data_IF_638672338840
#
_entry.id   IF_638672338840
#
_cell.length_a   1.000
_cell.length_b   1.000
_cell.length_c   1.000
_cell.angle_alpha   90.00
_cell.angle_beta   90.00
_cell.angle_gamma   90.00
#
_symmetry.space_group_name_H-M   'P 1'
#
loop_
_entity.id
_entity.type
_entity.pdbx_description
1 polymer ?
#
# COMPACT_ATOMS: atom_id res chain seq x y z
N UNK A 1 -32.32 39.23 -9.80
CA UNK A 1 -32.93 38.22 -10.40
C UNK A 1 -31.30 37.66 -9.25
N UNK A 2 -31.60 36.67 -7.97
CA UNK A 2 -30.18 36.27 -7.32
C UNK A 2 -30.51 35.16 -7.86
N UNK A 3 -28.49 35.23 -7.84
CA UNK A 3 -27.77 34.05 -8.60
C UNK A 3 -27.62 33.00 -7.08
N UNK A 4 -28.32 32.07 -7.76
CA UNK A 4 -28.33 30.52 -6.58
C UNK A 4 -26.47 30.23 -6.69
N UNK A 5 -26.08 30.49 -5.89
CA UNK A 5 -24.58 29.43 -5.78
C UNK A 5 -24.85 28.22 -5.63
N UNK A 6 -23.96 28.10 -6.77
CA UNK A 6 -23.80 26.45 -6.83
C UNK A 6 -23.33 25.79 -6.04
N UNK A 7 -23.52 24.98 -4.92
CA UNK A 7 -23.07 23.59 -4.05
C UNK A 7 -21.90 23.19 -4.28
N UNK A 8 -20.61 23.71 -4.28
CA UNK A 8 -19.54 23.05 -4.46
C UNK A 8 -19.47 21.59 -3.98
N UNK A 9 -18.95 20.50 -4.61
CA UNK A 9 -18.83 19.36 -4.51
C UNK A 9 -17.65 19.14 -3.28
N UNK A 10 -17.53 17.85 -3.19
CA UNK A 10 -16.96 17.45 -2.04
C UNK A 10 -15.55 17.42 -2.05
N UNK A 11 -15.00 16.71 -3.38
CA UNK A 11 -13.52 17.11 -3.92
C UNK A 11 -12.99 18.65 -4.25
N UNK A 12 -13.84 19.44 -4.27
CA UNK A 12 -13.80 21.27 -4.79
C UNK A 12 -13.43 21.73 -3.48
N UNK A 13 -14.36 21.12 -2.06
CA UNK A 13 -14.12 21.71 -0.94
C UNK A 13 -12.60 21.31 -0.39
N UNK A 14 -12.18 19.65 -1.05
CA UNK A 14 -10.89 19.52 -0.22
C UNK A 14 -9.67 20.31 -1.21
N UNK A 15 -9.96 20.21 -2.18
CA UNK A 15 -8.91 21.13 -3.26
C UNK A 15 -9.15 22.30 -1.75
N UNK A 16 -10.12 22.88 -2.02
CA UNK A 16 -10.01 24.64 -1.60
C UNK A 16 -9.30 24.54 -0.11
N UNK A 17 -9.32 23.15 0.55
CA UNK A 17 -8.77 22.76 2.08
C UNK A 17 -7.57 22.83 1.99
N UNK A 18 -6.71 22.14 1.05
CA UNK A 18 -5.45 22.02 0.86
C UNK A 18 -4.78 23.15 0.21
N UNK A 19 -5.85 24.18 -0.44
CA UNK A 19 -5.09 25.09 -0.59
C UNK A 19 -4.94 26.48 0.06
N UNK A 20 -5.93 26.27 1.07
CA UNK A 20 -5.60 27.00 1.92
C UNK A 20 -4.76 26.99 3.13
N UNK A 21 -4.53 25.36 3.37
CA UNK A 21 -3.09 24.51 3.91
C UNK A 21 -2.18 25.55 3.71
N UNK A 22 -1.86 25.34 2.06
CA UNK A 22 -0.55 25.51 1.06
C UNK A 22 -0.10 26.79 1.77
N UNK A 23 -1.36 27.97 1.52
CA UNK A 23 -1.44 29.36 1.60
C UNK A 23 -0.90 29.55 3.14
N UNK A 24 -1.56 29.09 3.92
CA UNK A 24 -1.10 29.65 5.57
C UNK A 24 0.07 28.93 6.05
N UNK A 25 0.80 27.88 5.47
CA UNK A 25 2.30 27.35 5.60
C UNK A 25 3.05 28.47 5.02
N UNK A 26 2.67 28.84 3.80
CA UNK A 26 3.49 29.64 3.08
C UNK A 26 3.80 31.10 3.96
N UNK A 27 2.74 31.66 4.32
CA UNK A 27 2.75 32.64 5.65
C UNK A 27 2.91 32.31 6.46
N UNK A 28 3.27 31.42 7.53
CA UNK A 28 4.20 31.15 8.58
C UNK A 28 5.23 30.56 8.39
N UNK A 29 5.95 30.25 7.38
CA UNK A 29 7.23 30.26 6.88
C UNK A 29 7.83 31.36 6.43
N UNK A 30 7.21 32.33 6.23
CA UNK A 30 7.44 33.65 5.62
C UNK A 30 8.01 34.71 6.57
N UNK A 31 6.88 34.73 8.08
CA UNK A 31 7.24 35.31 8.56
C UNK A 31 8.14 34.54 10.36
N UNK A 32 9.10 34.90 10.26
CA UNK A 32 10.67 34.32 11.31
C UNK A 32 9.86 34.18 12.50
N UNK A 33 9.54 34.86 13.31
CA UNK A 33 8.40 34.63 14.46
C UNK A 33 7.38 33.59 14.58
N UNK A 34 6.83 33.65 13.41
CA UNK A 34 5.68 32.65 13.41
C UNK A 34 6.01 31.33 13.34
N UNK A 35 6.94 31.25 12.31
CA UNK A 35 8.11 30.19 11.93
C UNK A 35 8.42 29.64 13.45
N UNK A 36 8.86 30.41 14.34
CA UNK A 36 10.16 29.59 15.38
C UNK A 36 8.64 29.17 16.39
N UNK A 37 7.68 29.79 16.61
CA UNK A 37 6.33 29.15 17.57
C UNK A 37 5.86 28.10 16.80
N UNK A 38 5.36 28.20 15.83
CA UNK A 38 4.80 26.75 15.07
C UNK A 38 5.90 25.20 15.03
N UNK A 39 7.21 25.90 15.18
CA UNK A 39 7.97 24.93 15.55
C UNK A 39 8.32 24.59 16.76
N UNK A 40 8.09 25.44 17.89
CA UNK A 40 8.29 25.06 19.09
C UNK A 40 6.96 24.05 19.35
N UNK A 41 5.63 24.55 18.99
CA UNK A 41 4.14 24.05 19.28
C UNK A 41 4.21 22.25 18.12
N UNK A 42 4.97 22.37 17.16
CA UNK A 42 5.46 21.21 16.74
C UNK A 42 6.16 20.08 17.69
N UNK A 43 7.24 20.47 17.94
CA UNK A 43 8.15 19.99 19.18
C UNK A 43 7.47 19.67 20.87
N UNK A 44 6.56 20.24 20.86
CA UNK A 44 5.85 19.93 22.20
C UNK A 44 4.70 18.95 21.90
N UNK A 45 4.29 19.24 20.67
CA UNK A 45 2.93 18.12 20.40
C UNK A 45 4.17 16.93 20.04
N UNK A 46 4.95 16.71 19.35
CA UNK A 46 5.88 15.44 19.59
C UNK A 46 6.30 14.98 20.82
N UNK A 47 6.43 15.29 21.91
CA UNK A 47 6.94 15.27 23.44
C UNK A 47 6.01 14.21 23.50
N UNK A 48 4.73 15.07 23.38
CA UNK A 48 3.21 14.79 24.18
C UNK A 48 3.09 13.19 22.85
N UNK A 49 3.07 13.31 21.94
CA UNK A 49 2.72 11.95 21.81
C UNK A 49 3.74 11.04 22.37
N UNK A 50 4.91 11.15 21.86
CA UNK A 50 6.11 10.47 22.65
C UNK A 50 5.84 9.83 23.98
N UNK A 51 5.65 10.78 24.82
CA UNK A 51 5.12 10.30 26.34
C UNK A 51 3.88 9.24 26.30
N UNK A 52 2.97 9.77 25.58
CA UNK A 52 1.18 9.02 25.50
C UNK A 52 1.82 7.46 25.00
N UNK A 53 2.84 7.13 23.83
CA UNK A 53 3.17 5.93 23.44
C UNK A 53 4.03 5.20 24.80
N UNK A 54 4.50 5.68 25.72
CA UNK A 54 5.54 4.83 26.56
C UNK A 54 4.62 4.69 27.69
N UNK A 55 3.48 5.96 28.08
CA UNK A 55 2.17 5.23 29.03
C UNK A 55 1.62 4.27 28.35
N UNK A 56 1.18 4.07 27.53
CA UNK A 56 0.68 2.98 26.67
C UNK A 56 1.38 1.89 26.22
N UNK A 57 2.77 1.63 26.09
CA UNK A 57 3.23 0.99 26.38
C UNK A 57 3.47 0.23 27.59
N UNK A 58 3.88 0.82 28.61
CA UNK A 58 4.03 0.35 30.38
C UNK A 58 2.45 0.22 30.93
N UNK A 59 0.83 0.50 30.36
CA UNK A 59 0.15 -0.14 30.41
C UNK A 59 -0.48 -1.29 30.06
N UNK A 60 0.47 -1.55 28.97
CA UNK A 60 0.23 -2.95 28.39
C UNK A 60 0.81 -3.75 29.07
N UNK A 61 2.36 -3.37 29.26
CA UNK A 61 2.97 -4.15 30.05
C UNK A 61 2.27 -4.85 31.82
N UNK A 62 2.15 -3.66 32.08
CA UNK A 62 1.27 -3.70 33.39
C UNK A 62 0.12 -4.92 33.31
N UNK A 63 -0.75 -4.47 31.98
CA UNK A 63 -2.01 -5.58 32.05
C UNK A 63 -1.14 -7.32 31.56
N UNK A 64 -0.15 -6.89 30.53
CA UNK A 64 0.19 -8.39 30.79
C UNK A 64 0.46 -9.14 31.66
N UNK A 65 1.28 -8.52 32.95
CA UNK A 65 1.88 -8.68 34.29
C UNK A 65 0.63 -9.10 35.23
N UNK A 66 -0.12 -9.08 35.02
CA UNK A 66 -1.51 -8.78 35.97
C UNK A 66 -2.22 -10.10 35.36
N UNK A 67 -2.01 -10.34 33.79
CA UNK A 67 -3.14 -11.69 33.25
C UNK A 67 -2.02 -12.71 33.36
N UNK A 68 -0.74 -12.69 34.08
CA UNK A 68 -0.19 -13.70 34.30
C UNK A 68 0.26 -13.78 35.75
N UNK A 69 0.03 -13.23 36.61
CA UNK A 69 -0.20 -13.38 37.94
C UNK A 69 -1.20 -14.84 38.38
N UNK A 70 -0.37 -15.54 38.47
CA UNK A 70 -1.60 -16.64 39.17
C UNK A 70 -2.41 -16.26 40.41
N UNK A 71 -3.67 -16.79 40.10
CA UNK A 71 -5.00 -16.65 41.09
C UNK A 71 -4.28 -16.49 42.65
N UNK A 72 -4.62 -15.11 43.63
CA UNK A 72 -3.79 -15.66 44.71
C UNK A 72 -5.26 -16.14 45.53
N UNK A 73 -6.15 -17.67 44.83
CA UNK A 73 -6.49 -18.34 46.18
C UNK A 73 -5.95 -19.50 45.99
N UNK A 74 -5.12 -19.72 47.09
CA UNK A 74 -5.10 -20.92 47.45
C UNK A 74 -3.57 -20.74 48.76
N UNK A 75 -3.92 -19.84 49.60
CA UNK A 75 -3.38 -19.69 50.93
C UNK A 75 -4.27 -19.74 51.93
N UNK A 76 -5.36 -20.21 51.63
CA UNK A 76 -6.24 -20.43 53.14
C UNK A 76 -5.24 -21.58 54.00
N UNK A 77 -4.71 -20.98 54.74
CA UNK A 77 -4.03 -21.68 56.15
C UNK A 77 -5.29 -22.76 56.67
N UNK A 78 -5.07 -23.62 56.44
CA UNK A 78 -5.76 -25.19 56.48
C UNK A 78 -5.36 -25.34 58.38
N UNK A 79 -6.03 -24.45 59.54
CA UNK A 79 -6.07 -24.57 60.80
C UNK A 79 -6.99 -25.56 61.05
N UNK A 80 -7.31 -26.52 61.08
CA UNK A 80 -8.41 -27.12 61.66
C UNK A 80 -7.82 -27.70 63.26
N UNK A 81 -8.91 -27.18 64.22
CA UNK A 81 -8.65 -27.96 65.79
C UNK A 81 -10.01 -28.75 66.05
N UNK A 82 -10.56 -29.73 65.66
CA UNK A 82 -11.11 -30.31 66.33
C UNK A 82 -11.28 -30.66 67.68
N UNK A 83 -12.34 -30.64 68.67
CA UNK A 83 -13.41 -31.72 68.68
C UNK A 83 -14.80 -31.45 69.11
N UNK A 84 -15.86 -32.44 69.38
CA UNK A 84 -16.11 -33.55 69.37
C UNK A 84 -17.61 -33.92 68.99
N UNK A 85 -17.74 -35.24 68.49
CA UNK A 85 -19.22 -36.14 68.06
C UNK A 85 -20.18 -35.84 69.42
N UNK A 86 -21.16 -35.86 68.63
CA UNK A 86 -22.11 -37.13 69.54
C UNK A 86 -23.41 -37.55 68.79
N UNK A 87 -23.77 -38.64 68.94
CA UNK A 87 -24.61 -39.56 67.71
C UNK A 87 -25.66 -39.51 67.51
N UNK A 88 -26.93 -40.41 67.92
CA UNK A 88 -27.97 -40.25 66.75
C UNK A 88 -29.81 -40.32 67.62
N UNK A 89 -30.28 -40.47 66.48
CA UNK A 89 -32.01 -40.97 66.13
C UNK A 89 -32.90 -39.74 66.67
N UNK A 90 -34.03 -39.93 66.45
CA UNK A 90 -34.98 -40.60 66.03
C UNK A 90 -36.45 -40.00 64.82
N UNK A 91 -36.80 -40.68 64.18
CA UNK A 91 -38.49 -40.58 63.81
C UNK A 91 -39.25 -39.67 63.15
N UNK A 92 -40.03 -39.85 62.35
CA UNK A 92 -41.19 -39.76 61.53
C UNK A 92 -41.26 -38.30 60.65
N UNK A 93 -42.24 -37.74 59.62
CA UNK A 93 -42.99 -38.91 59.16
C UNK A 93 -43.36 -38.06 57.60
N UNK A 94 -44.12 -38.80 56.66
CA UNK A 94 -44.34 -38.43 55.33
C UNK A 94 -45.62 -37.53 55.55
N UNK A 95 -45.39 -35.76 54.85
CA UNK A 95 -46.81 -35.60 54.46
C UNK A 95 -45.96 -34.03 53.23
N UNK A 96 -47.58 -34.41 52.41
CA UNK A 96 -47.18 -33.25 51.55
C UNK A 96 -47.65 -31.74 51.55
N UNK A 97 -46.97 -30.46 50.86
CA UNK A 97 -47.76 -29.60 50.69
C UNK A 97 -46.73 -28.63 49.88
N UNK A 98 -47.17 -28.93 48.43
CA UNK A 98 -46.26 -27.80 47.36
C UNK A 98 -47.08 -26.19 47.81
N UNK A 99 -46.05 -25.42 48.64
CA UNK A 99 -46.72 -23.90 48.13
C UNK A 99 -44.94 -23.20 47.86
N UNK A 100 -45.00 -22.98 46.47
CA UNK A 100 -43.31 -22.13 46.01
C UNK A 100 -43.81 -20.65 46.69
N UNK A 101 -42.95 -20.68 47.95
CA UNK A 101 -42.54 -19.48 48.35
C UNK A 101 -42.27 -17.87 47.69
N UNK A 102 -43.34 -17.31 47.44
CA UNK A 102 -43.00 -16.20 46.98
C UNK A 102 -41.79 -15.97 46.46
N UNK A 103 -40.79 -15.71 48.04
CA UNK A 103 -39.48 -15.65 47.93
C UNK A 103 -38.59 -15.95 47.17
N UNK A 104 -38.84 -17.50 46.29
CA UNK A 104 -38.10 -17.92 45.37
C UNK A 104 -38.54 -17.83 44.13
N UNK A 105 -39.35 -17.08 43.73
CA UNK A 105 -39.38 -16.72 42.71
C UNK A 105 -38.78 -14.89 42.07
N UNK A 106 -38.53 -14.74 43.30
CA UNK A 106 -37.90 -13.36 42.82
C UNK A 106 -36.36 -13.72 42.90
N UNK A 107 -35.83 -14.68 43.73
CA UNK A 107 -34.41 -14.80 43.55
C UNK A 107 -34.06 -15.71 42.27
N UNK A 108 -35.01 -16.40 41.76
CA UNK A 108 -34.72 -17.14 40.41
C UNK A 108 -34.86 -15.93 39.53
N UNK A 109 -35.78 -15.26 39.39
CA UNK A 109 -35.59 -13.73 38.43
C UNK A 109 -34.30 -13.12 38.48
N UNK A 110 -33.83 -12.85 39.69
CA UNK A 110 -32.51 -12.24 39.98
C UNK A 110 -31.29 -13.11 39.15
N UNK A 111 -30.74 -14.23 39.68
CA UNK A 111 -30.25 -15.02 38.93
C UNK A 111 -30.05 -15.12 37.42
N UNK A 112 -31.13 -15.12 36.65
CA UNK A 112 -31.45 -14.59 34.99
C UNK A 112 -30.75 -13.43 34.67
N UNK A 113 -31.35 -12.20 35.56
CA UNK A 113 -30.77 -11.15 34.71
C UNK A 113 -28.88 -11.02 34.80
N UNK A 114 -27.99 -11.97 35.81
CA UNK A 114 -27.18 -11.97 36.59
C UNK A 114 -26.78 -12.61 35.26
N UNK A 115 -27.01 -14.10 35.06
CA UNK A 115 -26.43 -14.87 34.18
C UNK A 115 -26.59 -13.98 32.70
N UNK A 116 -27.54 -13.64 32.30
CA UNK A 116 -27.26 -12.72 31.15
C UNK A 116 -26.31 -12.11 31.21
N UNK A 117 -26.25 -10.60 31.89
CA UNK A 117 -24.97 -9.83 31.88
C UNK A 117 -23.47 -11.01 31.69
N UNK A 118 -23.37 -12.28 32.74
CA UNK A 118 -22.23 -12.81 32.52
C UNK A 118 -22.45 -13.58 30.77
N UNK A 119 -23.20 -13.62 29.87
CA UNK A 119 -23.56 -14.23 29.21
C UNK A 119 -22.84 -13.09 27.65
N UNK A 120 -23.34 -11.55 28.33
CA UNK A 120 -22.81 -10.69 27.33
C UNK A 120 -21.27 -10.20 27.64
N UNK A 121 -21.22 -10.25 28.54
CA UNK A 121 -19.77 -10.36 29.07
C UNK A 121 -19.15 -11.03 28.17
N UNK A 122 -18.64 -12.03 28.32
CA UNK A 122 -18.18 -13.77 27.83
C UNK A 122 -18.42 -13.34 26.28
N UNK A 123 -19.58 -12.96 25.90
CA UNK A 123 -19.90 -13.04 24.55
C UNK A 123 -18.81 -11.82 23.88
N UNK A 124 -19.41 -10.76 24.80
CA UNK A 124 -18.35 -8.97 24.16
C UNK A 124 -16.96 -9.69 24.25
N UNK A 125 -16.18 -10.58 25.14
CA UNK A 125 -14.94 -10.61 25.27
C UNK A 125 -14.30 -11.56 24.12
N UNK A 126 -15.33 -12.69 24.09
CA UNK A 126 -15.19 -13.48 22.77
C UNK A 126 -14.66 -12.89 21.60
N UNK A 127 -16.22 -11.88 21.31
CA UNK A 127 -15.94 -11.09 19.96
C UNK A 127 -14.56 -10.02 19.93
N UNK A 128 -14.19 -9.36 20.75
CA UNK A 128 -12.86 -8.78 20.58
C UNK A 128 -11.41 -9.54 20.47
N UNK A 129 -11.52 -10.54 21.26
CA UNK A 129 -10.52 -12.09 20.73
C UNK A 129 -10.64 -12.20 19.25
N UNK A 130 -11.85 -12.49 19.12
CA UNK A 130 -11.93 -12.75 17.42
C UNK A 130 -10.83 -11.83 16.53
N UNK A 131 -11.79 -10.66 16.88
CA UNK A 131 -10.80 -9.10 16.13
C UNK A 131 -9.76 -8.94 16.36
N UNK A 132 -8.97 -9.13 17.14
CA UNK A 132 -8.06 -8.95 17.52
C UNK A 132 -6.97 -10.39 16.56
N UNK A 133 -7.33 -11.63 17.12
CA UNK A 133 -6.78 -12.84 15.70
C UNK A 133 -6.95 -12.63 14.42
N UNK A 134 -8.22 -11.61 14.22
CA UNK A 134 -8.40 -11.39 12.84
C UNK A 134 -7.44 -10.12 11.99
N UNK A 135 -6.99 -9.03 13.08
CA UNK A 135 -6.48 -8.07 12.63
C UNK A 135 -4.42 -8.39 12.87
N UNK A 136 -4.08 -9.54 13.56
CA UNK A 136 -3.31 -10.32 13.57
C UNK A 136 -2.47 -11.10 12.51
N UNK A 137 -3.82 -11.50 12.08
CA UNK A 137 -3.81 -12.20 10.25
C UNK A 137 -3.54 -11.46 9.59
N UNK A 138 -4.37 -10.16 9.33
CA UNK A 138 -3.94 -9.16 8.08
C UNK A 138 -2.67 -8.56 8.60
N UNK A 139 -2.18 -8.49 9.59
CA UNK A 139 -0.64 -7.92 10.05
C UNK A 139 0.32 -9.36 9.11
N UNK A 140 0.17 -10.45 10.13
CA UNK A 140 1.43 -11.20 9.11
C UNK A 140 0.86 -11.24 7.54
N UNK A 141 -0.26 -11.35 6.86
CA UNK A 141 -0.37 -11.37 5.63
C UNK A 141 0.57 -10.40 5.02
N UNK A 142 0.28 -8.72 5.62
CA UNK A 142 0.88 -7.81 5.05
C UNK A 142 2.44 -7.88 5.13
N UNK A 143 2.89 -8.26 5.83
CA UNK A 143 4.27 -8.76 6.35
C UNK A 143 4.96 -10.03 5.26
N UNK A 144 3.95 -10.72 5.03
CA UNK A 144 4.32 -12.11 3.63
C UNK A 144 4.37 -11.24 2.90
N UNK A 145 3.14 -10.12 2.34
CA UNK A 145 3.35 -9.60 1.27
C UNK A 145 4.50 -9.00 1.26
N UNK A 146 5.44 -7.88 2.35
CA UNK A 146 6.12 -7.41 2.34
C UNK A 146 7.62 -7.91 2.30
N UNK A 147 7.77 -9.29 2.04
CA UNK A 147 9.20 -9.75 2.35
C UNK A 147 8.94 -10.80 1.41
N UNK A 148 8.05 -11.44 0.79
CA UNK A 148 7.43 -11.45 -0.94
C UNK A 148 8.05 -11.16 -2.16
N UNK A 149 8.11 -9.20 -1.24
CA UNK A 149 7.92 -8.48 -2.64
C UNK A 149 9.47 -7.69 -2.79
N UNK A 150 10.19 -8.66 -1.99
CA UNK A 150 11.57 -7.92 -1.42
C UNK A 150 12.27 -8.98 -2.05
N UNK A 151 12.53 -10.44 -1.96
CA UNK A 151 13.07 -11.80 -2.35
C UNK A 151 12.71 -12.18 -3.78
N UNK A 152 13.33 -11.34 -5.05
CA UNK A 152 13.54 -12.11 -5.73
C UNK A 152 14.14 -13.52 -5.33
N UNK A 153 12.89 -14.44 -5.81
CA UNK A 153 13.30 -15.68 -5.92
C UNK A 153 14.94 -16.06 -6.33
N UNK A 154 15.64 -16.30 -5.53
CA UNK A 154 16.90 -16.59 -6.40
C UNK A 154 17.37 -18.13 -6.78
N UNK A 155 16.24 -17.93 -7.80
CA UNK A 155 16.29 -18.82 -8.40
C UNK A 155 18.30 -18.74 -9.23
N UNK A 156 19.03 -19.59 -8.58
CA UNK A 156 20.11 -19.74 -9.25
C UNK A 156 19.73 -19.92 -11.11
N UNK A 157 20.76 -19.05 -11.77
CA UNK A 157 20.67 -19.00 -13.07
C UNK A 157 20.72 -20.00 -13.84
N UNK A 158 21.36 -21.37 -13.03
CA UNK A 158 21.20 -22.33 -13.86
C UNK A 158 19.79 -22.98 -13.76
N UNK A 159 19.36 -22.98 -12.58
CA UNK A 159 17.57 -23.40 -12.81
C UNK A 159 16.93 -22.77 -13.48
N UNK A 160 17.38 -21.09 -13.61
CA UNK A 160 15.99 -20.59 -14.78
C UNK A 160 16.49 -21.16 -16.65
N UNK A 161 18.25 -21.65 -16.35
CA UNK A 161 18.09 -21.72 -17.84
C UNK A 161 18.16 -23.52 -18.15
N UNK A 162 17.89 -24.38 -17.13
CA UNK A 162 17.40 -25.49 -17.26
C UNK A 162 16.25 -25.49 -17.69
N UNK A 163 15.22 -24.90 -16.85
CA UNK A 163 13.60 -24.81 -17.58
C UNK A 163 13.48 -24.01 -19.00
N UNK A 164 14.38 -22.93 -19.33
CA UNK A 164 14.11 -22.75 -20.43
C UNK A 164 15.00 -23.70 -21.64
N UNK A 165 15.94 -25.01 -21.51
CA UNK A 165 16.38 -26.20 -21.95
C UNK A 165 15.21 -26.92 -22.01
N UNK A 166 14.25 -27.47 -21.18
CA UNK A 166 13.26 -28.17 -21.20
C UNK A 166 12.49 -28.07 -22.88
N UNK A 167 12.52 -27.10 -23.48
CA UNK A 167 12.01 -26.77 -24.64
C UNK A 167 12.41 -26.56 -25.78
N UNK A 168 13.92 -26.84 -25.34
CA UNK A 168 14.28 -27.03 -26.79
C UNK A 168 15.35 -28.30 -26.94
N UNK A 169 15.11 -28.78 -28.37
CA UNK A 169 15.69 -29.97 -29.08
C UNK A 169 17.01 -29.94 -28.51
N UNK A 170 17.40 -31.44 -28.30
CA UNK A 170 18.24 -31.99 -27.66
C UNK A 170 20.25 -31.31 -28.21
N UNK A 171 19.64 -31.50 -29.57
CA UNK A 171 21.01 -31.02 -29.96
C UNK A 171 21.46 -29.84 -30.03
N UNK A 172 20.60 -28.66 -30.03
CA UNK A 172 21.43 -27.41 -29.52
C UNK A 172 21.26 -27.06 -28.10
N UNK A 173 20.70 -27.56 -27.04
CA UNK A 173 20.92 -27.19 -25.91
C UNK A 173 21.81 -26.81 -25.17
N UNK A 174 23.05 -27.39 -25.66
CA UNK A 174 24.45 -27.02 -25.19
C UNK A 174 25.01 -25.74 -25.87
N UNK A 175 24.68 -25.39 -27.01
CA UNK A 175 25.03 -23.85 -27.77
C UNK A 175 24.16 -23.18 -27.09
N UNK A 176 22.88 -22.91 -26.91
CA UNK A 176 21.96 -22.59 -26.39
C UNK A 176 22.48 -22.03 -25.01
N UNK A 177 22.93 -23.40 -24.15
CA UNK A 177 23.48 -22.89 -22.82
C UNK A 177 24.41 -22.02 -22.17
N UNK A 178 25.51 -22.57 -23.21
CA UNK A 178 26.69 -21.71 -23.17
C UNK A 178 26.19 -19.95 -23.65
N UNK A 179 25.27 -19.90 -24.46
CA UNK A 179 25.00 -18.47 -24.95
C UNK A 179 24.29 -17.91 -23.50
N UNK A 180 23.67 -18.28 -23.15
CA UNK A 180 22.58 -17.78 -21.83
C UNK A 180 23.81 -17.24 -20.93
N UNK A 181 24.57 -18.71 -20.60
CA UNK A 181 25.36 -18.30 -19.54
C UNK A 181 26.24 -17.53 -19.80
N UNK A 182 26.91 -16.59 -21.06
CA UNK A 182 27.52 -15.88 -21.56
C UNK A 182 26.79 -14.57 -21.47
N UNK A 183 25.36 -14.50 -22.11
CA UNK A 183 24.67 -13.40 -21.63
C UNK A 183 24.89 -13.05 -20.31
N UNK A 184 24.64 -13.73 -19.16
CA UNK A 184 24.21 -13.53 -18.26
C UNK A 184 25.35 -12.93 -16.96
N UNK A 185 26.57 -13.57 -17.85
CA UNK A 185 27.77 -13.40 -16.96
C UNK A 185 28.61 -11.86 -17.21
N UNK A 186 28.14 -11.82 -18.96
CA UNK A 186 28.52 -10.56 -18.84
C UNK A 186 27.30 -9.65 -18.00
N UNK A 187 26.12 -9.62 -18.24
CA UNK A 187 25.11 -9.31 -18.00
C UNK A 187 25.51 -7.98 -16.89
N UNK A 188 25.65 -9.46 -15.69
CA UNK A 188 26.27 -8.70 -14.09
C UNK A 188 27.43 -8.12 -14.23
N UNK A 189 28.48 -8.40 -14.54
CA UNK A 189 29.64 -7.91 -15.35
C UNK A 189 30.13 -6.24 -15.26
N UNK A 190 28.41 -6.18 -16.23
CA UNK A 190 28.54 -4.93 -16.76
C UNK A 190 27.64 -4.21 -15.99
N UNK A 191 27.06 -4.51 -15.02
CA UNK A 191 25.88 -3.95 -13.70
C UNK A 191 26.83 -3.68 -12.86
N UNK A 192 27.58 -4.41 -12.54
CA UNK A 192 28.59 -3.83 -11.33
C UNK A 192 29.74 -3.08 -11.58
N UNK A 193 30.43 -3.18 -12.71
CA UNK A 193 31.42 -2.24 -13.03
C UNK A 193 30.17 -0.95 -13.52
N UNK A 194 29.25 -0.99 -13.74
CA UNK A 194 28.69 0.25 -13.95
C UNK A 194 27.84 0.90 -13.00
N UNK A 195 27.48 -0.01 -11.33
CA UNK A 195 27.04 0.49 -10.22
C UNK A 195 28.41 1.08 -9.85
N UNK A 196 29.87 0.84 -9.78
CA UNK A 196 30.76 1.59 -9.47
C UNK A 196 31.20 3.13 -9.76
N UNK A 197 31.14 3.34 -11.30
CA UNK A 197 31.46 4.62 -11.80
C UNK A 197 30.87 6.11 -11.03
N UNK A 198 31.36 6.89 -11.74
CA UNK A 198 30.48 8.23 -11.24
C UNK A 198 29.78 8.35 -12.56
N UNK A 199 28.65 9.72 -12.34
CA UNK A 199 27.87 10.04 -13.06
C UNK A 199 28.19 10.51 -14.67
N UNK A 200 29.94 10.67 -14.63
CA UNK A 200 30.19 11.26 -16.12
C UNK A 200 30.46 10.32 -16.79
N UNK A 201 31.46 9.25 -16.47
CA UNK A 201 31.80 7.95 -16.55
C UNK A 201 30.65 7.20 -17.49
N UNK A 202 29.17 7.09 -16.15
CA UNK A 202 28.24 6.12 -16.82
C UNK A 202 27.62 7.03 -18.23
N UNK A 203 27.14 7.92 -18.58
CA UNK A 203 26.87 8.41 -19.64
C UNK A 203 28.12 8.19 -20.90
N UNK A 204 29.24 8.15 -20.81
CA UNK A 204 30.32 7.64 -21.59
C UNK A 204 30.26 6.30 -22.00
N UNK A 205 30.29 5.38 -21.00
CA UNK A 205 30.14 3.79 -21.00
C UNK A 205 28.68 3.60 -21.54
N UNK A 206 27.79 4.36 -21.40
CA UNK A 206 26.38 4.23 -22.32
C UNK A 206 26.72 4.71 -23.21
N UNK A 207 27.07 5.70 -23.78
CA UNK A 207 27.36 6.00 -25.07
C UNK A 207 28.57 4.80 -25.68
N UNK A 208 29.45 4.33 -25.43
CA UNK A 208 30.37 3.24 -26.05
C UNK A 208 29.38 1.59 -25.93
N UNK A 209 28.17 1.82 -25.67
CA UNK A 209 27.67 0.22 -25.17
C UNK A 209 26.34 0.35 -26.36
N UNK A 210 25.93 1.69 -26.45
CA UNK A 210 24.85 2.05 -27.37
C UNK A 210 25.39 2.31 -28.71
N UNK A 211 27.00 2.72 -28.83
CA UNK A 211 27.25 2.44 -30.70
C UNK A 211 27.66 0.83 -30.91
N UNK A 212 27.88 0.28 -29.45
CA UNK A 212 28.13 -1.29 -30.34
C UNK A 212 26.96 -1.99 -30.29
N UNK A 213 25.49 -1.23 -30.59
CA UNK A 213 24.82 -2.03 -30.34
C UNK A 213 24.42 -3.62 -30.98
N UNK A 214 24.60 -3.05 -31.96
CA UNK A 214 24.29 -4.87 -33.09
C UNK A 214 25.41 -5.20 -32.61
N UNK A 215 26.23 -5.23 -32.33
CA UNK A 215 26.99 -6.96 -31.52
C UNK A 215 26.51 -7.01 -30.51
N UNK A 216 26.07 -6.66 -29.81
CA UNK A 216 25.16 -6.73 -28.80
C UNK A 216 23.68 -7.35 -28.25
N UNK A 217 22.78 -7.18 -29.53
CA UNK A 217 21.73 -7.39 -29.78
C UNK A 217 21.56 -9.28 -30.57
N UNK A 218 22.69 -9.53 -30.88
CA UNK A 218 23.16 -11.15 -30.99
C UNK A 218 22.79 -11.30 -29.98
N UNK A 219 23.44 -11.24 -28.55
CA UNK A 219 23.71 -11.90 -27.39
C UNK A 219 22.34 -11.29 -26.77
N UNK A 220 21.35 -10.72 -27.12
CA UNK A 220 20.13 -9.86 -26.19
C UNK A 220 20.75 -9.53 -25.23
N UNK A 221 22.12 -8.64 -24.97
CA UNK A 221 22.48 -8.48 -24.11
C UNK A 221 21.44 -6.82 -23.48
N UNK A 222 21.35 -6.41 -24.56
CA UNK A 222 20.81 -4.62 -24.35
C UNK A 222 19.51 -4.86 -23.33
N UNK A 223 18.51 -5.49 -23.66
CA UNK A 223 17.54 -5.00 -22.77
C UNK A 223 17.53 -5.58 -21.19
N UNK A 224 19.00 -6.21 -20.71
CA UNK A 224 19.11 -6.42 -19.12
C UNK A 224 19.57 -5.42 -18.90
N UNK A 225 20.20 -4.17 -19.37
CA UNK A 225 21.02 -3.24 -18.89
C UNK A 225 20.18 -1.89 -18.35
N UNK A 226 20.73 -1.70 -16.68
CA UNK A 226 20.15 -0.34 -16.36
C UNK A 226 19.90 0.92 -17.06
N UNK A 227 20.87 1.49 -18.26
CA UNK A 227 20.94 2.16 -18.89
C UNK A 227 20.11 2.38 -20.09
N UNK A 228 19.83 0.97 -20.99
CA UNK A 228 18.97 1.14 -21.79
C UNK A 228 18.00 1.65 -21.81
N UNK A 229 17.66 3.14 -22.22
CA UNK A 229 16.46 3.73 -22.39
C UNK A 229 15.34 2.76 -22.97
N UNK A 230 14.23 2.15 -22.13
CA UNK A 230 12.50 1.92 -22.26
C UNK A 230 12.40 2.78 -22.97
N UNK A 231 11.79 2.64 -24.17
CA UNK A 231 11.12 3.49 -25.12
C UNK A 231 9.96 3.86 -24.05
N UNK A 232 9.73 4.87 -23.21
CA UNK A 232 8.81 5.10 -22.35
C UNK A 232 7.59 4.99 -23.25
N UNK A 233 6.70 3.79 -22.85
CA UNK A 233 5.25 3.65 -23.84
C UNK A 233 4.69 5.16 -23.50
N UNK A 234 4.29 5.84 -24.57
CA UNK A 234 3.57 7.12 -24.67
C UNK A 234 2.34 6.43 -23.70
N UNK A 235 2.23 7.68 -22.88
CA UNK A 235 0.56 7.72 -22.09
C UNK A 235 -0.38 7.46 -23.41
N UNK A 236 -1.38 6.69 -23.77
CA UNK A 236 -2.64 7.53 -24.38
C UNK A 236 -2.90 8.80 -24.62
N UNK A 237 -3.05 9.48 -23.25
CA UNK A 237 -2.92 10.97 -22.54
C UNK A 237 -1.92 12.03 -23.99
N UNK A 238 -0.56 11.53 -23.50
CA UNK A 238 0.08 12.42 -24.25
C UNK A 238 0.51 12.28 -25.87
N UNK A 239 -0.21 10.84 -26.66
CA UNK A 239 -0.10 10.78 -27.53
C UNK A 239 -1.05 11.28 -28.31
N UNK A 240 -2.36 11.50 -27.70
CA UNK A 240 -3.73 12.44 -28.25
C UNK A 240 -3.09 14.15 -27.63
N UNK A 241 -2.35 14.48 -26.85
CA UNK A 241 -2.26 15.53 -26.74
C UNK A 241 -1.47 15.98 -28.20
N UNK A 242 -0.16 15.36 -28.00
CA UNK A 242 0.91 15.13 -29.43
C UNK A 242 -0.22 15.51 -30.68
N UNK A 243 -1.30 14.57 -30.83
CA UNK A 243 -1.96 14.66 -32.43
C UNK A 243 -3.14 15.74 -32.69
N UNK A 244 -3.17 16.16 -31.11
CA UNK A 244 -4.04 17.71 -30.68
C UNK A 244 -2.84 18.89 -31.58
N UNK A 245 -1.98 18.91 -30.73
CA UNK A 245 -0.78 19.92 -31.32
C UNK A 245 -0.55 19.98 -32.51
N UNK A 246 -0.32 18.58 -33.15
CA UNK A 246 0.07 18.49 -34.66
C UNK A 246 -1.30 18.67 -35.58
N UNK A 247 -2.63 18.78 -35.48
CA UNK A 247 -3.94 19.41 -35.54
C UNK A 247 -3.60 20.89 -35.49
N UNK A 248 -3.66 21.24 -34.14
CA UNK A 248 -3.63 22.72 -34.45
C UNK A 248 -2.75 23.28 -34.95
N UNK A 249 -1.36 22.84 -35.16
CA UNK A 249 -0.36 23.51 -36.06
C UNK A 249 -0.63 23.43 -37.78
N UNK A 250 -1.30 22.83 -38.06
CA UNK A 250 -1.70 22.13 -39.38
C UNK A 250 -3.32 23.17 -39.57
N UNK A 251 -3.73 23.77 -38.36
CA UNK A 251 -4.67 24.78 -38.82
C UNK A 251 -4.20 26.02 -38.85
N UNK A 252 -3.24 26.54 -38.17
CA UNK A 252 -2.52 28.16 -38.41
C UNK A 252 -2.38 28.17 -40.08
N UNK A 253 -2.83 29.48 -40.76
CA UNK A 253 -2.72 29.44 -42.37
C UNK A 253 -0.64 29.65 -42.50
N UNK A 254 -0.55 30.49 -41.60
CA UNK A 254 1.31 30.60 -41.48
C UNK A 254 2.10 29.54 -41.66
N UNK A 255 1.71 28.47 -41.14
CA UNK A 255 2.40 26.98 -41.31
C UNK A 255 2.14 26.05 -42.39
N UNK A 256 0.88 26.39 -43.48
CA UNK A 256 1.04 25.97 -44.81
C UNK A 256 1.91 26.40 -45.14
N UNK A 257 2.03 27.25 -45.36
CA UNK A 257 3.77 27.44 -45.83
C UNK A 257 5.02 26.87 -45.83
N UNK A 258 4.88 26.76 -44.45
CA UNK A 258 6.30 25.92 -43.83
C UNK A 258 6.39 24.45 -44.80
N UNK A 259 5.06 23.70 -44.99
CA UNK A 259 5.29 22.66 -45.78
C UNK A 259 4.95 22.53 -46.81
N UNK A 260 5.48 23.54 -47.47
CA UNK A 260 5.42 23.35 -49.39
C UNK A 260 5.85 22.25 -49.79
N UNK A 261 4.84 21.36 -49.66
CA UNK A 261 4.99 19.85 -50.63
C UNK A 261 4.22 19.10 -50.42
N UNK A 262 3.66 19.48 -48.68
CA UNK A 262 2.56 18.29 -48.14
C UNK A 262 0.83 18.57 -47.94
N UNK A 263 0.69 18.84 -49.93
CA UNK A 263 -0.54 18.78 -50.37
C UNK A 263 -1.92 18.41 -48.86
N UNK A 264 -2.99 19.67 -48.62
CA UNK A 264 -3.63 19.77 -47.56
C UNK A 264 -5.11 18.86 -47.71
N UNK A 265 -5.20 18.17 -46.71
CA UNK A 265 -6.40 17.10 -47.28
C UNK A 265 -7.40 17.22 -45.95
N UNK A 266 -8.82 17.94 -45.77
CA UNK A 266 -10.18 17.75 -45.06
C UNK A 266 -10.39 16.44 -45.37
N UNK A 267 -10.38 15.71 -44.09
CA UNK A 267 -11.28 14.04 -43.46
C UNK A 267 -12.77 14.96 -42.71
N UNK A 268 -13.87 13.98 -43.52
CA UNK A 268 -14.64 14.02 -42.93
C UNK A 268 -15.71 12.51 -43.11
N UNK A 269 -15.75 12.17 -41.52
CA UNK A 269 -16.32 10.87 -41.43
C UNK A 269 -15.71 9.70 -42.12
N UNK A 270 -14.36 9.75 -41.82
CA UNK A 270 -13.75 8.60 -42.15
C UNK A 270 -12.66 8.59 -43.92
N UNK A 271 -13.23 9.84 -44.11
CA UNK A 271 -12.86 9.72 -46.14
C UNK A 271 -12.06 10.89 -45.70
N UNK A 272 -10.92 11.12 -46.04
CA UNK A 272 -9.45 11.87 -46.55
C UNK A 272 -9.15 13.06 -47.49
N UNK A 273 -9.65 13.89 -48.28
CA UNK A 273 -10.08 14.91 -49.22
C UNK A 273 -8.95 15.97 -49.81
N UNK A 274 -8.20 16.29 -50.60
CA UNK A 274 -7.21 17.83 -50.76
C UNK A 274 -8.42 18.91 -50.71
N UNK A 275 -7.95 20.17 -49.64
CA UNK A 275 -8.18 21.50 -49.48
C UNK A 275 -7.39 22.10 -51.06
N UNK A 276 -8.54 23.14 -51.36
CA UNK A 276 -7.68 23.84 -52.41
C UNK A 276 -7.84 25.40 -51.99
N UNK A 277 -7.20 25.86 -52.34
CA UNK A 277 -6.85 27.55 -51.89
C UNK A 277 -7.59 28.51 -53.06
N UNK A 278 -8.45 29.36 -52.21
CA UNK A 278 -9.04 30.26 -53.73
C UNK A 278 -7.49 30.72 -53.35
N UNK A 279 -7.11 31.37 -54.20
CA UNK A 279 -6.11 32.25 -54.98
C UNK A 279 -6.42 33.46 -55.34
N UNK A 280 -6.25 34.31 -53.78
CA UNK A 280 -6.73 35.32 -54.02
C UNK A 280 -5.66 36.45 -55.04
N UNK A 281 -6.04 36.38 -56.49
CA UNK A 281 -5.46 37.16 -57.42
C UNK A 281 -7.08 38.25 -57.86
N UNK A 282 -7.23 39.07 -56.95
CA UNK A 282 -7.57 39.75 -57.20
C UNK A 282 -6.97 40.76 -57.97
N UNK A 283 -7.25 40.68 -59.29
CA UNK A 283 -6.57 41.77 -60.34
C UNK A 283 -6.97 43.45 -60.11
N UNK A 284 -5.94 43.83 -59.77
CA UNK A 284 -5.81 45.58 -59.41
C UNK A 284 -7.06 46.58 -59.52
#
# INVERSE_FOLDING_TARGET
>A
MAKTSKKLTREEKLAKDRLRKRERYKKIKNDPELYSIHKENERTRYLARKEKKKKEEKNEIHKILIENLPPESELKTNVNPDPPSSDPLMLAEPGPSSTPSIKNVRLLKFNSAILRRLRYTHSKTVKKLKDEINKLKREKDAFRKQINIGQPEHDCVEKRIEEVLTVIRPEKKEEVKKQLLFSESISQNVQDVYKTMTKKEKRHFAGQIIHNEERLRKYKLLHKLPFVRRKKKITKEKKQSLINDIHSFFEEDTNSRVAAGKKEFIKNRGLKKQKRYLTDNLKN
#
